data_IF_191288979066
#
_entry.id   IF_191288979066
#
_cell.length_a   1.000
_cell.length_b   1.000
_cell.length_c   1.000
_cell.angle_alpha   90.00
_cell.angle_beta   90.00
_cell.angle_gamma   90.00
#
_symmetry.space_group_name_H-M   'P 1'
#
loop_
_entity.id
_entity.type
_entity.pdbx_description
1 polymer ?
#
# COMPACT_ATOMS: atom_id res chain seq x y z
N UNK A 1 -43.96 3.87 20.09
CA UNK A 1 -42.87 3.29 20.03
C UNK A 1 -42.14 3.81 18.52
N UNK A 2 -40.66 4.30 18.77
CA UNK A 2 -39.82 4.75 18.14
C UNK A 2 -39.53 3.91 16.96
N UNK A 3 -39.72 4.78 15.51
CA UNK A 3 -39.64 4.09 14.26
C UNK A 3 -38.42 3.08 14.22
N UNK A 4 -37.48 3.52 15.13
CA UNK A 4 -35.74 2.28 14.88
C UNK A 4 -36.08 1.09 15.98
N UNK A 5 -36.70 1.42 16.85
CA UNK A 5 -37.41 -0.33 17.30
C UNK A 5 -37.62 -1.32 16.41
N UNK A 6 -39.20 -0.71 15.83
CA UNK A 6 -39.57 -1.40 14.57
C UNK A 6 -38.69 -2.01 13.29
N UNK A 7 -37.67 -1.53 12.87
CA UNK A 7 -36.86 -1.97 12.09
C UNK A 7 -36.03 -2.50 12.50
N UNK A 8 -35.00 -2.55 13.55
CA UNK A 8 -34.29 -3.87 14.40
C UNK A 8 -35.07 -5.32 14.47
N UNK A 9 -36.72 -5.08 15.03
CA UNK A 9 -37.09 -5.94 15.20
C UNK A 9 -37.54 -7.38 13.79
N UNK A 10 -38.00 -5.64 12.44
CA UNK A 10 -37.68 -6.54 11.42
C UNK A 10 -36.91 -7.24 11.25
N UNK A 11 -35.76 -6.04 10.95
CA UNK A 11 -34.22 -7.17 10.36
C UNK A 11 -33.98 -8.33 11.00
N UNK A 12 -33.56 -8.08 12.67
CA UNK A 12 -33.92 -9.83 13.36
C UNK A 12 -34.77 -10.74 12.71
N UNK A 13 -36.06 -10.37 12.40
CA UNK A 13 -36.90 -11.34 12.07
C UNK A 13 -36.47 -12.26 10.60
N UNK A 14 -35.88 -10.92 9.81
CA UNK A 14 -35.42 -11.46 8.48
C UNK A 14 -33.87 -11.91 8.27
N UNK A 15 -33.36 -12.06 9.22
CA UNK A 15 -31.78 -12.69 9.62
C UNK A 15 -32.38 -14.31 10.15
N UNK A 16 -33.23 -14.27 10.83
CA UNK A 16 -33.45 -15.19 11.35
C UNK A 16 -34.89 -16.64 10.92
N UNK A 17 -35.26 -16.39 9.98
CA UNK A 17 -36.50 -16.97 9.61
C UNK A 17 -36.34 -16.96 8.24
N UNK A 18 -35.73 -16.33 7.34
CA UNK A 18 -35.02 -16.21 6.10
C UNK A 18 -34.61 -17.58 5.44
N UNK A 19 -35.24 -18.56 4.98
CA UNK A 19 -35.10 -20.02 4.19
C UNK A 19 -34.07 -19.72 2.89
N UNK A 20 -34.13 -18.19 2.34
CA UNK A 20 -33.09 -18.77 1.11
C UNK A 20 -32.07 -18.07 1.51
N UNK A 21 -30.81 -18.27 0.69
CA UNK A 21 -29.82 -17.87 1.39
C UNK A 21 -28.90 -16.34 1.43
N UNK A 22 -28.86 -15.85 1.83
CA UNK A 22 -28.30 -14.30 1.53
C UNK A 22 -27.06 -13.51 1.72
N UNK A 23 -26.76 -12.68 1.42
CA UNK A 23 -25.46 -12.43 1.45
C UNK A 23 -25.66 -10.69 1.45
N UNK A 24 -24.85 -10.23 2.79
CA UNK A 24 -25.13 -8.78 3.08
C UNK A 24 -23.58 -8.62 3.42
N UNK A 25 -23.54 -7.12 2.24
CA UNK A 25 -22.43 -6.42 1.92
C UNK A 25 -22.25 -5.22 2.77
N UNK A 26 -21.22 -4.86 3.50
CA UNK A 26 -20.97 -3.51 4.56
C UNK A 26 -19.51 -3.11 4.35
N UNK A 27 -19.70 -1.95 4.03
CA UNK A 27 -18.14 -1.02 4.00
C UNK A 27 -17.25 -1.31 5.78
N UNK A 28 -18.12 -1.05 6.40
CA UNK A 28 -18.05 -1.35 7.75
C UNK A 28 -19.18 -1.79 9.05
N UNK A 29 -18.27 -2.55 9.15
CA UNK A 29 -18.78 -3.97 10.21
C UNK A 29 -19.57 -3.30 11.69
N UNK A 30 -18.63 -1.94 12.16
CA UNK A 30 -18.75 -1.31 13.23
C UNK A 30 -20.33 -0.50 13.33
N UNK A 31 -20.91 -0.43 11.96
CA UNK A 31 -22.14 0.56 11.88
C UNK A 31 -23.44 -0.27 12.02
N UNK A 32 -23.45 -1.83 12.04
CA UNK A 32 -23.84 -2.95 12.25
C UNK A 32 -23.85 -2.98 13.63
N UNK A 33 -25.27 -3.75 14.50
CA UNK A 33 -25.71 -3.46 15.33
C UNK A 33 -25.92 -5.09 15.84
N UNK A 34 -24.61 -5.06 17.00
CA UNK A 34 -23.89 -6.51 17.42
C UNK A 34 -25.01 -7.65 17.37
N UNK A 35 -26.18 -7.40 17.67
CA UNK A 35 -27.40 -8.35 17.73
C UNK A 35 -27.71 -9.02 16.38
N UNK A 36 -27.05 -8.22 15.00
CA UNK A 36 -27.26 -8.51 13.85
C UNK A 36 -25.84 -9.54 13.29
N UNK A 37 -24.83 -9.06 13.96
CA UNK A 37 -23.61 -9.62 13.47
C UNK A 37 -23.59 -11.25 14.03
N UNK A 38 -24.05 -11.32 15.22
CA UNK A 38 -24.61 -12.66 15.98
C UNK A 38 -25.29 -13.64 15.51
N UNK A 39 -25.93 -13.39 14.20
CA UNK A 39 -26.90 -14.01 13.64
C UNK A 39 -26.88 -14.64 11.84
N UNK A 40 -25.32 -13.48 11.59
CA UNK A 40 -24.49 -14.57 10.20
C UNK A 40 -24.07 -15.59 11.06
N UNK A 41 -24.52 -16.85 9.89
CA UNK A 41 -23.36 -18.07 10.12
C UNK A 41 -22.35 -17.94 9.74
N UNK A 42 -21.92 -16.70 8.64
CA UNK A 42 -20.26 -16.10 8.65
C UNK A 42 -20.49 -14.55 8.42
N UNK A 43 -19.09 -14.73 9.17
CA UNK A 43 -18.25 -13.03 8.98
C UNK A 43 -17.28 -12.80 8.12
N UNK A 44 -17.17 -12.61 6.97
CA UNK A 44 -16.26 -12.44 6.45
C UNK A 44 -15.53 -10.73 5.69
N UNK A 45 -14.07 -11.09 6.55
CA UNK A 45 -13.24 -9.39 6.52
C UNK A 45 -12.85 -9.72 4.73
N UNK A 46 -12.99 -8.89 4.21
CA UNK A 46 -11.75 -8.74 2.79
C UNK A 46 -11.27 -7.41 2.66
N UNK A 47 -10.12 -7.50 3.54
CA UNK A 47 -9.43 -6.46 3.64
C UNK A 47 -8.23 -5.68 1.92
N UNK A 48 -7.77 -4.60 1.85
CA UNK A 48 -7.28 -4.47 0.71
C UNK A 48 -6.29 -5.65 0.86
N UNK A 49 -5.57 -5.65 -0.77
CA UNK A 49 -4.88 -7.06 -0.71
C UNK A 49 -3.59 -6.64 -0.44
N UNK A 50 -2.89 -7.53 0.31
CA UNK A 50 -1.21 -7.51 0.64
C UNK A 50 -0.66 -6.82 -0.82
N UNK A 51 0.70 -6.52 -1.04
CA UNK A 51 1.53 -5.99 -1.34
C UNK A 51 1.86 -7.13 -3.22
N UNK A 52 2.08 -8.20 -2.38
CA UNK A 52 2.30 -9.38 -3.45
C UNK A 52 0.97 -9.35 -4.38
N UNK A 53 0.10 -9.53 -4.05
CA UNK A 53 -1.35 -9.26 -5.12
C UNK A 53 -1.62 -7.86 -5.50
N UNK A 54 -1.06 -6.93 -4.80
CA UNK A 54 -1.13 -5.81 -6.12
C UNK A 54 -0.94 -5.66 -6.81
N UNK A 55 0.59 -5.51 -6.50
CA UNK A 55 1.66 -6.21 -7.28
C UNK A 55 1.02 -6.91 -8.82
N UNK A 56 0.33 -8.35 -8.32
CA UNK A 56 0.06 -9.26 -9.51
C UNK A 56 -1.44 -8.53 -10.35
N UNK A 57 -2.31 -8.38 -9.27
CA UNK A 57 -3.38 -7.10 -9.91
C UNK A 57 -2.84 -6.20 -10.78
N UNK A 58 -2.09 -5.28 -10.60
CA UNK A 58 -1.25 -4.47 -11.68
C UNK A 58 -0.78 -4.37 -12.75
N UNK A 59 0.22 -5.79 -13.02
CA UNK A 59 0.68 -6.03 -13.86
C UNK A 59 0.01 -6.72 -14.97
N UNK A 60 -1.36 -7.69 -13.96
CA UNK A 60 -2.44 -8.11 -15.46
C UNK A 60 -3.26 -7.23 -15.96
N UNK A 61 -3.71 -5.64 -14.79
CA UNK A 61 -4.46 -4.79 -15.52
C UNK A 61 -3.78 -3.16 -16.31
N UNK A 62 -2.64 -3.60 -15.71
CA UNK A 62 -1.94 -2.18 -16.11
C UNK A 62 -0.02 -2.56 -16.93
N UNK A 63 0.16 -3.74 -16.99
CA UNK A 63 1.49 -4.30 -17.58
C UNK A 63 1.96 -3.33 -19.14
N UNK A 64 1.11 -3.40 -20.02
CA UNK A 64 1.12 -3.07 -21.31
C UNK A 64 0.77 -1.48 -20.79
N UNK A 65 0.10 -0.68 -20.04
CA UNK A 65 0.54 0.57 -19.52
C UNK A 65 1.68 1.48 -19.02
N UNK A 66 1.93 0.47 -17.71
CA UNK A 66 2.81 0.89 -16.98
C UNK A 66 4.51 0.18 -17.20
N UNK A 67 5.33 0.64 -17.09
CA UNK A 67 6.61 0.26 -16.55
C UNK A 67 6.89 -0.52 -15.44
N UNK A 68 7.82 -1.05 -14.99
CA UNK A 68 8.11 -2.28 -14.21
C UNK A 68 8.38 -1.56 -12.61
N UNK A 69 8.68 -0.25 -13.11
CA UNK A 69 9.31 0.53 -11.59
C UNK A 69 7.94 1.52 -11.16
N UNK A 70 7.35 1.88 -11.98
CA UNK A 70 5.52 1.93 -11.95
C UNK A 70 5.01 1.56 -11.27
N UNK A 71 4.61 0.32 -11.38
CA UNK A 71 4.12 -1.10 -11.41
C UNK A 71 4.39 -1.07 -9.47
N UNK A 72 5.84 -1.48 -9.18
CA UNK A 72 6.20 -2.08 -8.00
C UNK A 72 6.05 -1.06 -7.26
N UNK A 73 5.68 0.36 -7.30
CA UNK A 73 5.85 1.64 -6.54
C UNK A 73 4.47 1.63 -6.32
N UNK A 74 3.28 1.47 -7.14
CA UNK A 74 2.02 1.77 -6.98
C UNK A 74 1.86 0.38 -5.87
N UNK A 75 2.26 -0.69 -6.25
CA UNK A 75 2.40 -1.98 -5.70
C UNK A 75 2.54 -1.63 -3.68
N UNK A 76 2.98 -0.86 -3.38
CA UNK A 76 4.07 -0.43 -2.44
C UNK A 76 2.67 0.65 -1.48
N UNK A 77 1.60 1.24 -2.33
CA UNK A 77 0.47 1.69 -1.78
C UNK A 77 -0.72 0.80 -1.25
N UNK A 78 -0.74 0.98 0.34
CA UNK A 78 -1.67 0.67 0.60
C UNK A 78 -2.61 0.08 0.76
N UNK A 79 -3.28 1.44 0.29
CA UNK A 79 -5.00 1.83 -0.06
C UNK A 79 -5.66 2.06 -1.50
N UNK A 80 -4.31 1.07 -1.98
CA UNK A 80 -4.29 0.67 -4.05
C UNK A 80 -5.22 -0.16 -3.69
N UNK A 81 -7.06 0.00 -3.56
CA UNK A 81 -7.88 -1.26 -4.13
C UNK A 81 -7.75 -1.47 -5.28
N UNK A 82 -8.54 -3.35 -5.52
CA UNK A 82 -8.50 -3.64 -6.98
C UNK A 82 -9.50 -2.52 -7.79
N UNK A 83 -10.95 -1.86 -7.09
CA UNK A 83 -11.57 -1.40 -8.08
C UNK A 83 -10.86 0.12 -8.53
N UNK A 84 -10.24 0.49 -7.52
CA UNK A 84 -9.19 1.85 -8.35
C UNK A 84 -8.53 1.51 -9.39
N UNK A 85 -7.67 0.19 -9.09
CA UNK A 85 -6.72 -0.43 -10.70
C UNK A 85 -7.76 -0.30 -11.64
N UNK A 86 -8.45 -1.00 -11.33
CA UNK A 86 -9.77 -1.52 -12.60
C UNK A 86 -10.56 0.37 -13.47
N UNK A 87 -10.90 0.80 -12.46
CA UNK A 87 -11.47 2.05 -13.03
C UNK A 87 -10.34 3.23 -13.51
N UNK A 88 -9.13 3.10 -12.95
CA UNK A 88 -8.09 3.99 -13.55
C UNK A 88 -7.13 3.22 -14.65
N UNK A 89 -7.40 1.94 -15.22
CA UNK A 89 -6.95 1.44 -15.65
C UNK A 89 -8.10 1.28 -17.24
N UNK A 90 -9.12 1.60 -17.13
CA UNK A 90 -10.31 1.31 -18.14
C UNK A 90 -10.49 2.84 -18.65
N UNK A 91 -10.03 3.85 -17.98
CA UNK A 91 -10.06 5.56 -18.20
C UNK A 91 -8.62 5.74 -19.14
N UNK A 92 -7.24 5.05 -18.12
CA UNK A 92 -6.11 5.62 -19.13
C UNK A 92 -5.74 4.58 -20.53
N UNK A 93 -6.78 3.48 -20.95
CA UNK A 93 -6.45 2.58 -21.62
C UNK A 93 -7.43 3.35 -23.32
N UNK A 94 -8.83 3.86 -22.51
CA UNK A 94 -9.42 4.36 -23.32
C UNK A 94 -8.76 6.00 -23.99
N UNK A 95 -7.88 6.54 -23.32
CA UNK A 95 -7.11 7.65 -23.50
C UNK A 95 -6.10 7.40 -24.23
N UNK A 96 -5.15 6.23 -24.70
CA UNK A 96 -4.14 5.67 -25.61
C UNK A 96 -4.02 5.87 -26.88
N UNK A 97 -5.06 5.83 -27.43
CA UNK A 97 -4.97 6.16 -28.76
C UNK A 97 -4.61 7.50 -29.19
N UNK A 98 -5.39 8.53 -28.10
CA UNK A 98 -5.32 9.87 -28.26
C UNK A 98 -4.20 10.18 -27.75
N UNK A 99 -3.53 9.89 -26.96
CA UNK A 99 -2.75 11.16 -26.01
C UNK A 99 -1.19 9.85 -26.46
N UNK A 100 -1.18 8.76 -26.47
CA UNK A 100 0.10 7.71 -26.53
C UNK A 100 -0.21 7.29 -24.73
N UNK A 101 1.44 6.25 -25.13
CA UNK A 101 1.60 5.43 -23.86
C UNK A 101 2.10 5.78 -22.67
N UNK A 102 2.87 7.05 -22.87
CA UNK A 102 3.41 7.45 -21.74
C UNK A 102 2.52 8.47 -21.06
N UNK A 103 1.94 9.56 -21.55
CA UNK A 103 0.24 10.38 -20.86
C UNK A 103 -0.56 9.44 -20.53
N UNK A 104 -0.76 8.36 -21.35
CA UNK A 104 -2.04 7.34 -20.62
C UNK A 104 -1.54 7.17 -18.95
N UNK A 105 -0.13 6.57 -18.78
CA UNK A 105 0.44 6.59 -17.79
C UNK A 105 0.55 7.39 -16.81
N UNK A 106 0.81 8.40 -17.15
CA UNK A 106 0.73 9.94 -16.33
C UNK A 106 -0.57 9.92 -16.01
N UNK A 107 -1.74 9.92 -16.90
CA UNK A 107 -3.36 9.63 -16.40
C UNK A 107 -3.80 9.08 -15.68
N UNK A 108 -3.18 7.58 -15.49
CA UNK A 108 -3.31 6.50 -15.02
C UNK A 108 -3.02 7.00 -13.34
N UNK A 109 -1.33 7.70 -13.31
CA UNK A 109 -1.31 7.57 -11.60
C UNK A 109 -1.93 8.92 -11.16
N UNK A 110 -2.32 9.69 -12.38
CA UNK A 110 -3.29 10.89 -11.28
C UNK A 110 -4.64 10.82 -10.99
N UNK A 111 -5.28 9.74 -11.49
CA UNK A 111 -6.54 9.42 -11.28
C UNK A 111 -6.56 8.74 -9.91
N UNK A 112 -5.23 7.76 -10.31
CA UNK A 112 -5.83 7.09 -8.89
C UNK A 112 -4.87 7.92 -7.62
N UNK A 113 -4.02 8.97 -7.97
CA UNK A 113 -3.70 9.66 -6.69
C UNK A 113 -4.96 10.51 -6.19
N UNK A 114 -5.89 11.38 -7.28
CA UNK A 114 -7.04 12.00 -6.76
C UNK A 114 -8.01 11.41 -5.96
N UNK A 115 -8.08 9.71 -6.36
CA UNK A 115 -9.01 9.24 -5.99
C UNK A 115 -8.87 8.66 -4.80
N UNK A 116 -7.63 7.94 -4.40
CA UNK A 116 -6.76 8.21 -2.53
C UNK A 116 -7.08 9.30 -1.74
N UNK A 117 -6.58 10.75 -2.58
CA UNK A 117 -6.73 12.08 -2.03
C UNK A 117 -8.39 12.13 -1.43
N UNK A 118 -9.16 11.93 -2.15
CA UNK A 118 -10.57 12.21 -2.08
C UNK A 118 -10.79 11.67 -1.01
N UNK A 119 -10.57 10.08 -1.09
CA UNK A 119 -11.10 9.04 -0.06
C UNK A 119 -10.24 9.47 1.42
N UNK A 120 -9.04 10.66 1.87
CA UNK A 120 -8.27 10.66 2.93
C UNK A 120 -7.21 9.95 3.19
N UNK A 121 -6.79 9.31 2.05
CA UNK A 121 -5.24 8.45 2.12
C UNK A 121 -4.43 9.68 1.64
N UNK A 122 -3.38 9.90 1.59
CA UNK A 122 -1.98 10.63 1.64
C UNK A 122 -1.73 10.84 -0.26
N UNK A 123 -1.22 11.72 -0.39
CA UNK A 123 -0.62 11.72 -2.09
C UNK A 123 0.11 10.36 -2.29
N UNK A 124 0.26 10.07 -3.63
CA UNK A 124 1.27 9.09 -4.35
C UNK A 124 2.44 9.13 -3.73
N UNK A 125 3.27 8.03 -3.56
CA UNK A 125 5.11 8.07 -3.20
C UNK A 125 5.13 8.39 -5.14
N UNK A 126 6.31 9.95 -4.51
CA UNK A 126 6.52 10.13 -5.30
C UNK A 126 7.84 9.30 -6.49
N UNK A 127 7.91 9.50 -7.44
CA UNK A 127 9.70 8.29 -7.98
C UNK A 127 10.30 8.83 -7.07
N UNK A 128 10.76 7.70 -6.59
CA UNK A 128 12.33 7.99 -5.53
C UNK A 128 13.36 8.41 -6.61
N UNK A 129 13.99 9.61 -6.00
CA UNK A 129 15.03 10.30 -6.96
C UNK A 129 15.97 9.15 -7.15
N UNK A 130 16.26 9.03 -8.49
CA UNK A 130 16.69 7.37 -8.82
C UNK A 130 18.58 7.88 -7.81
N UNK A 131 18.94 6.09 -7.76
CA UNK A 131 20.40 6.39 -7.08
C UNK A 131 21.47 7.41 -8.03
N UNK A 132 21.75 8.18 -7.92
CA UNK A 132 23.27 8.69 -8.87
C UNK A 132 23.43 7.54 -10.00
N UNK A 133 23.92 7.80 -10.88
CA UNK A 133 24.08 6.97 -11.92
C UNK A 133 25.56 6.44 -11.38
N UNK A 134 26.15 7.07 -10.59
CA UNK A 134 27.92 6.69 -10.16
C UNK A 134 27.63 6.51 -8.70
N UNK A 135 26.62 6.14 -8.20
CA UNK A 135 26.47 6.00 -6.58
C UNK A 135 27.45 4.61 -6.08
N UNK A 136 28.63 4.28 -6.19
CA UNK A 136 29.77 3.28 -5.42
C UNK A 136 29.81 3.54 -4.10
N UNK A 137 29.30 2.46 -3.51
CA UNK A 137 29.68 2.35 -1.58
C UNK A 137 31.39 2.44 -1.26
N UNK A 138 32.12 2.10 -2.61
CA UNK A 138 34.00 2.29 -1.64
C UNK A 138 34.32 4.06 -2.53
N UNK A 139 33.16 4.41 -2.57
CA UNK A 139 33.37 6.38 -2.68
C UNK A 139 32.76 6.26 -1.35
N UNK A 140 32.23 5.74 -0.37
CA UNK A 140 31.54 6.35 0.71
C UNK A 140 32.47 6.27 1.78
N UNK A 141 32.72 7.58 2.55
CA UNK A 141 33.93 7.24 3.51
C UNK A 141 33.25 6.97 4.80
N UNK A 142 33.51 5.36 5.34
CA UNK A 142 33.00 4.82 6.32
C UNK A 142 33.61 4.67 7.12
N UNK A 143 33.37 3.77 8.46
CA UNK A 143 34.04 2.98 9.31
C UNK A 143 34.16 1.52 9.34
N UNK A 144 33.21 1.26 8.34
CA UNK A 144 33.10 -0.63 7.76
C UNK A 144 33.49 -0.48 6.65
N UNK A 145 33.51 -1.89 6.09
CA UNK A 145 33.40 -2.29 4.30
C UNK A 145 31.69 -2.03 3.93
N UNK A 146 30.89 -1.39 3.53
CA UNK A 146 29.81 -1.54 3.17
C UNK A 146 29.42 -2.76 1.99
N UNK A 147 30.46 -2.80 1.14
CA UNK A 147 30.04 -4.02 -0.01
C UNK A 147 30.21 -4.74 0.50
N UNK A 148 31.42 -5.53 2.31
CA UNK A 148 31.10 -6.95 3.09
C UNK A 148 29.87 -6.70 3.78
N UNK A 149 29.34 -5.46 4.07
CA UNK A 149 28.09 -5.57 5.09
C UNK A 149 27.27 -6.47 4.27
N UNK A 150 27.04 -5.16 3.04
CA UNK A 150 25.96 -6.42 2.15
C UNK A 150 25.88 -7.84 1.88
N UNK A 151 26.98 -8.40 1.72
CA UNK A 151 27.28 -9.45 1.30
C UNK A 151 26.80 -10.34 2.78
N UNK A 152 27.29 -10.07 3.71
CA UNK A 152 26.83 -10.34 5.34
C UNK A 152 25.23 -10.62 5.22
N UNK A 153 24.74 -9.39 5.23
CA UNK A 153 23.14 -8.75 5.30
C UNK A 153 22.60 -10.28 4.06
N UNK A 154 22.84 -10.00 3.34
CA UNK A 154 22.24 -11.16 1.78
C UNK A 154 22.61 -12.57 2.03
N UNK A 155 23.77 -13.15 2.91
CA UNK A 155 23.67 -14.17 3.42
C UNK A 155 22.73 -14.35 4.65
N UNK A 156 22.66 -13.45 5.56
CA UNK A 156 21.99 -13.41 6.95
C UNK A 156 20.41 -13.32 6.57
N UNK A 157 20.08 -12.53 4.98
CA UNK A 157 18.58 -12.86 4.77
C UNK A 157 18.43 -14.19 4.24
N UNK A 158 19.03 -14.97 3.36
CA UNK A 158 19.09 -16.07 2.93
C UNK A 158 18.59 -17.61 4.04
N UNK A 159 19.57 -16.94 5.82
CA UNK A 159 19.45 -17.67 6.75
C UNK A 159 18.51 -17.44 7.37
N UNK A 160 17.02 -16.39 6.82
CA UNK A 160 15.65 -16.05 7.52
C UNK A 160 16.30 -15.16 8.58
N UNK A 161 17.34 -14.72 8.46
CA UNK A 161 17.78 -13.35 9.94
C UNK A 161 17.39 -12.24 9.48
N UNK A 162 17.24 -11.25 10.63
CA UNK A 162 16.68 -9.73 10.23
C UNK A 162 17.76 -9.21 11.10
N UNK A 163 18.21 -7.97 9.92
CA UNK A 163 19.51 -6.97 10.84
C UNK A 163 18.81 -5.63 10.88
N UNK A 164 19.20 -5.21 12.02
CA UNK A 164 18.99 -3.81 12.29
C UNK A 164 20.14 -2.43 12.38
N UNK A 165 20.17 -1.82 11.50
CA UNK A 165 21.17 -1.40 10.84
C UNK A 165 21.34 0.32 11.49
N UNK A 166 22.21 1.27 11.91
CA UNK A 166 21.85 2.57 12.13
C UNK A 166 23.27 3.34 11.44
N UNK A 167 22.45 3.65 10.47
CA UNK A 167 23.48 5.02 10.02
C UNK A 167 23.62 6.69 10.59
N UNK A 168 24.37 6.83 10.88
CA UNK A 168 24.97 8.55 11.07
C UNK A 168 25.85 9.27 10.60
N UNK A 169 26.17 10.57 10.71
CA UNK A 169 26.74 11.09 10.05
C UNK A 169 26.02 12.74 9.55
N UNK A 170 26.83 13.55 9.23
CA UNK A 170 26.40 14.78 8.57
C UNK A 170 25.47 14.24 7.42
N UNK A 171 24.63 15.74 7.22
CA UNK A 171 24.03 15.78 5.94
C UNK A 171 24.73 15.72 4.17
N UNK A 172 23.90 15.44 3.62
CA UNK A 172 24.80 15.01 2.12
C UNK A 172 26.00 13.55 2.54
N UNK A 173 26.23 12.85 3.13
CA UNK A 173 27.31 11.82 3.47
C UNK A 173 26.51 10.64 2.80
N UNK A 174 25.84 9.98 1.66
CA UNK A 174 25.16 9.20 0.94
C UNK A 174 24.38 8.48 2.13
N UNK A 175 24.04 8.35 3.29
CA UNK A 175 23.26 7.33 3.79
C UNK A 175 21.70 7.46 3.38
N UNK A 176 20.96 7.85 2.51
CA UNK A 176 20.18 7.37 2.67
C UNK A 176 20.57 6.63 0.22
N UNK A 177 21.25 7.13 0.15
CA UNK A 177 21.97 6.53 -1.32
C UNK A 177 22.06 4.95 -1.02
N UNK A 178 23.37 5.04 -0.04
CA UNK A 178 23.55 3.41 0.63
C UNK A 178 22.59 3.07 0.99
N UNK A 179 21.31 3.02 1.76
CA UNK A 179 20.22 2.21 2.04
C UNK A 179 19.59 2.03 0.56
N UNK A 180 19.01 2.54 -0.78
CA UNK A 180 18.58 2.38 -1.94
C UNK A 180 19.34 1.26 -2.52
N UNK A 181 20.74 1.78 -2.44
CA UNK A 181 21.95 0.96 -3.10
C UNK A 181 21.80 -0.89 -2.71
N UNK A 182 21.54 -0.83 -1.21
CA UNK A 182 21.39 -1.95 -0.21
C UNK A 182 20.26 -2.54 -0.60
N UNK A 183 19.19 -1.93 -0.93
CA UNK A 183 17.78 -2.56 -1.18
C UNK A 183 17.74 -2.97 -2.77
N UNK A 184 18.56 -2.71 -3.53
CA UNK A 184 18.59 -3.32 -4.66
C UNK A 184 19.42 -4.40 -4.56
N UNK A 185 20.61 -4.52 -4.13
CA UNK A 185 21.49 -5.42 -4.09
C UNK A 185 21.41 -6.46 -3.17
N UNK A 186 20.03 -6.43 -2.13
CA UNK A 186 19.23 -7.42 -1.63
C UNK A 186 17.90 -8.32 -2.51
N UNK A 187 17.27 -7.47 -3.53
CA UNK A 187 16.16 -7.59 -3.92
C UNK A 187 15.16 -7.22 -3.18
N UNK A 188 15.33 -6.44 -2.68
CA UNK A 188 14.16 -5.99 -1.87
C UNK A 188 13.61 -4.90 -1.86
N UNK A 189 12.62 -4.57 -1.80
CA UNK A 189 11.66 -3.58 -1.94
C UNK A 189 12.12 -2.46 -0.32
N UNK A 190 12.05 -0.97 -0.64
CA UNK A 190 12.94 0.18 0.74
C UNK A 190 11.30 0.36 0.76
N UNK A 191 11.26 0.79 1.53
CA UNK A 191 10.32 1.01 2.63
C UNK A 191 10.60 2.59 3.18
N UNK A 192 11.03 3.90 2.65
CA UNK A 192 11.15 4.86 3.68
C UNK A 192 10.11 5.63 4.48
N UNK A 193 10.27 5.69 5.47
CA UNK A 193 9.49 6.34 6.60
C UNK A 193 10.31 7.14 7.02
N UNK A 194 9.91 8.84 7.41
CA UNK A 194 10.40 9.67 8.25
C UNK A 194 9.67 9.71 9.52
N UNK A 195 10.39 10.20 10.58
CA UNK A 195 10.24 10.46 11.50
C UNK A 195 8.99 11.10 12.17
N UNK A 196 8.67 12.24 11.01
CA UNK A 196 7.57 13.12 11.38
C UNK A 196 6.40 11.98 10.58
N UNK A 197 6.22 10.58 9.98
CA UNK A 197 5.19 9.86 9.42
C UNK A 197 4.65 8.57 10.44
N UNK A 198 5.75 8.55 12.05
CA UNK A 198 5.54 7.74 12.73
C UNK A 198 5.15 8.34 14.28
N UNK A 199 5.37 9.46 13.78
CA UNK A 199 4.76 10.06 15.18
C UNK A 199 3.32 10.90 14.73
N UNK A 200 2.76 11.10 13.89
CA UNK A 200 1.15 11.29 13.52
C UNK A 200 0.95 9.70 13.44
N UNK A 201 1.43 8.84 13.14
CA UNK A 201 0.55 7.56 13.48
C UNK A 201 0.13 7.42 15.24
N UNK A 202 1.06 7.51 15.65
CA UNK A 202 1.05 7.52 17.40
C UNK A 202 -0.27 8.58 17.69
N UNK A 203 -0.02 9.77 17.68
CA UNK A 203 -1.16 10.98 18.26
C UNK A 203 -2.16 10.81 17.78
N UNK A 204 -2.90 10.07 16.49
CA UNK A 204 -3.79 9.74 16.03
C UNK A 204 -4.68 8.89 16.68
N UNK A 205 -3.91 7.73 17.37
CA UNK A 205 -4.78 6.74 18.10
C UNK A 205 -4.91 7.03 19.61
N UNK A 206 -3.90 8.36 20.21
CA UNK A 206 -4.50 8.83 21.43
C UNK A 206 -5.28 9.51 21.18
N UNK A 207 -5.69 10.62 20.35
CA UNK A 207 -7.33 10.77 20.51
C UNK A 207 -8.49 9.67 20.44
N UNK A 208 -7.79 9.09 20.21
CA UNK A 208 -9.38 7.97 20.16
C UNK A 208 -9.67 7.21 21.01
N UNK A 209 -8.62 7.27 22.25
CA UNK A 209 -9.06 6.89 23.28
C UNK A 209 -9.24 7.47 24.36
N UNK A 210 -9.96 8.58 24.12
CA UNK A 210 -10.50 9.60 25.35
C UNK A 210 -11.75 10.14 24.71
#
# INVERSE_FOLDING_TARGET
RSTGQSYKGWVNRMLEDNAVPTLWLSNNIHCLDPAFIRRFDMVLELPTPPRNQRARLLQAQCGDLLDARQLQRLAEVEHLTPAIIARASTVAAAMAPALGQAASAQAFEQLVGHTLQAQGHGRLPRPQAQLPALYDPDFVNADADLSALAQGLAAAQAAGAGARLCLYGPPGTGKTAFGRWLAEQLDRSLLVRRASDLLSMYVGQAEKNL
#
